data_IF_805078632778
#
_entry.id   IF_805078632778
#
_cell.length_a   1.000
_cell.length_b   1.000
_cell.length_c   1.000
_cell.angle_alpha   90.00
_cell.angle_beta   90.00
_cell.angle_gamma   90.00
#
_symmetry.space_group_name_H-M   'P 1'
#
loop_
_entity.id
_entity.type
_entity.pdbx_description
1 polymer ?
#
# COMPACT_ATOMS: atom_id res chain seq x y z
N UNK A 1 19.83 -18.79 -10.98
CA UNK A 1 19.66 -19.53 -9.52
C UNK A 1 19.10 -20.65 -10.30
N UNK A 2 19.73 -22.03 -10.11
CA UNK A 2 19.44 -23.31 -10.60
C UNK A 2 18.26 -23.66 -9.37
N UNK A 3 18.04 -23.87 -8.06
CA UNK A 3 17.46 -24.19 -7.11
C UNK A 3 16.09 -23.02 -7.25
N UNK A 4 15.76 -21.46 -7.91
CA UNK A 4 15.36 -20.82 -7.33
C UNK A 4 15.33 -20.42 -6.14
N UNK A 5 16.34 -20.15 -5.48
CA UNK A 5 15.82 -19.54 -4.33
C UNK A 5 16.07 -18.61 -4.31
N UNK A 6 15.59 -17.69 -3.51
CA UNK A 6 15.54 -16.14 -2.36
C UNK A 6 16.83 -15.33 -2.02
N UNK A 7 17.23 -14.65 -2.24
CA UNK A 7 17.97 -13.88 -0.91
C UNK A 7 17.52 -13.89 0.45
N UNK A 8 17.98 -13.87 1.57
CA UNK A 8 18.02 -13.61 2.79
C UNK A 8 16.88 -12.05 2.65
N UNK A 9 15.83 -12.48 3.78
CA UNK A 9 15.00 -11.47 3.83
C UNK A 9 15.08 -10.84 4.94
N UNK A 10 14.20 -9.38 5.61
CA UNK A 10 13.78 -9.38 7.06
C UNK A 10 12.65 -10.37 7.42
N UNK A 11 13.26 -10.95 8.60
CA UNK A 11 11.71 -11.92 9.42
C UNK A 11 11.66 -11.38 10.37
N UNK A 12 11.58 -9.78 10.80
CA UNK A 12 10.93 -9.23 11.87
C UNK A 12 10.17 -8.04 11.50
N UNK A 13 8.78 -7.70 11.96
CA UNK A 13 8.08 -6.89 11.61
C UNK A 13 8.41 -5.44 12.86
N UNK A 14 9.08 -4.23 11.54
CA UNK A 14 9.39 -2.93 12.18
C UNK A 14 8.82 -2.32 11.55
N UNK A 15 7.39 -1.91 12.69
CA UNK A 15 6.33 -1.17 12.66
C UNK A 15 6.96 0.13 13.29
N UNK A 16 6.04 1.21 12.84
CA UNK A 16 6.85 2.76 12.84
C UNK A 16 5.42 3.55 13.05
N UNK A 17 4.78 4.35 13.33
CA UNK A 17 3.89 5.44 12.42
C UNK A 17 3.55 5.72 11.83
N UNK A 18 4.62 5.43 10.58
CA UNK A 18 4.66 6.06 8.97
C UNK A 18 4.88 4.66 8.35
N UNK A 19 5.33 3.84 8.95
CA UNK A 19 5.90 2.21 8.16
C UNK A 19 4.39 1.68 7.14
N UNK A 20 4.79 1.07 6.29
CA UNK A 20 4.34 -0.01 5.24
C UNK A 20 5.14 -1.12 5.94
N UNK A 21 4.07 -2.69 5.92
CA UNK A 21 4.57 -3.68 6.28
C UNK A 21 3.87 -4.72 5.74
N UNK A 22 4.58 -5.03 4.85
CA UNK A 22 3.87 -6.68 3.58
C UNK A 22 4.10 -7.43 4.47
N UNK A 23 3.60 -8.64 4.64
CA UNK A 23 4.17 -10.02 4.76
C UNK A 23 4.34 -10.60 4.11
N UNK A 24 5.05 -11.43 4.20
CA UNK A 24 6.02 -12.56 2.57
C UNK A 24 6.22 -13.43 3.11
N UNK A 25 6.47 -14.59 2.21
CA UNK A 25 6.73 -15.61 2.33
C UNK A 25 7.87 -15.90 1.20
N UNK A 26 9.49 -16.03 1.91
CA UNK A 26 10.57 -16.79 0.53
C UNK A 26 10.89 -17.67 1.00
N UNK A 27 11.76 -18.51 -0.10
CA UNK A 27 12.83 -19.58 0.12
C UNK A 27 13.86 -19.57 0.03
N UNK A 28 14.35 -20.00 1.02
CA UNK A 28 16.01 -19.37 1.35
C UNK A 28 16.81 -20.50 2.08
N UNK A 29 17.74 -21.22 1.11
CA UNK A 29 18.54 -22.76 2.02
C UNK A 29 18.01 -23.91 2.22
N UNK A 30 16.88 -24.23 1.34
CA UNK A 30 16.46 -25.20 1.10
C UNK A 30 14.80 -25.06 1.77
N UNK A 31 14.85 -23.91 2.70
CA UNK A 31 13.21 -23.66 3.44
C UNK A 31 13.03 -22.65 3.25
N UNK A 32 10.91 -22.61 3.14
CA UNK A 32 10.07 -21.84 3.44
C UNK A 32 10.29 -20.85 4.66
N UNK A 33 10.44 -19.57 4.87
CA UNK A 33 10.56 -18.73 5.64
C UNK A 33 9.64 -17.38 5.80
N UNK A 34 8.90 -17.22 6.62
CA UNK A 34 8.06 -15.58 6.59
C UNK A 34 8.78 -14.98 6.85
N UNK A 35 8.48 -13.35 6.41
CA UNK A 35 9.10 -12.37 6.59
C UNK A 35 8.68 -11.35 6.17
N UNK A 36 8.90 -9.95 6.34
CA UNK A 36 8.32 -8.77 6.05
C UNK A 36 9.03 -7.74 5.19
N UNK A 37 8.05 -7.19 4.10
CA UNK A 37 8.74 -5.92 3.56
C UNK A 37 8.41 -4.75 4.48
N UNK A 38 9.24 -4.37 5.26
CA UNK A 38 9.13 -3.27 5.92
C UNK A 38 10.07 -1.88 5.37
N UNK A 39 8.82 -1.05 4.92
CA UNK A 39 9.43 0.30 4.18
C UNK A 39 8.67 1.48 5.10
N UNK A 40 10.14 1.57 5.99
CA UNK A 40 9.84 2.13 7.42
C UNK A 40 10.28 3.99 7.10
N UNK A 41 10.31 4.44 6.36
CA UNK A 41 10.41 5.81 5.74
C UNK A 41 10.01 5.90 4.01
N UNK A 42 8.67 6.30 4.38
CA UNK A 42 8.01 6.30 3.02
C UNK A 42 8.03 8.25 2.70
N UNK A 43 8.90 8.73 3.47
CA UNK A 43 9.06 9.96 3.23
C UNK A 43 10.04 10.76 2.56
N UNK A 44 11.01 9.53 1.94
CA UNK A 44 11.97 9.74 1.24
C UNK A 44 11.29 9.52 -0.26
N UNK A 45 10.63 8.82 -0.20
CA UNK A 45 10.21 8.37 -1.50
C UNK A 45 9.90 7.00 -1.71
N UNK A 46 9.40 6.28 -1.94
CA UNK A 46 9.66 4.99 -2.62
C UNK A 46 8.51 4.70 -4.45
N UNK A 47 9.39 4.65 -5.12
CA UNK A 47 9.40 3.90 -6.47
C UNK A 47 8.64 2.33 -6.10
N UNK A 48 8.18 2.24 -6.91
CA UNK A 48 8.24 0.86 -7.22
C UNK A 48 7.37 0.78 -9.01
N UNK A 49 8.26 -0.29 -9.64
CA UNK A 49 8.75 -0.53 -10.91
C UNK A 49 8.73 -1.70 -11.17
N UNK A 50 7.72 -2.34 -12.39
CA UNK A 50 7.79 -3.52 -13.12
C UNK A 50 6.99 -3.41 -14.48
N UNK A 51 6.99 -4.42 -15.09
CA UNK A 51 6.22 -5.00 -16.01
C UNK A 51 4.54 -4.44 -15.99
N UNK A 52 3.98 -4.45 -17.08
CA UNK A 52 2.51 -4.32 -17.22
C UNK A 52 2.23 -5.77 -16.47
N UNK A 53 1.13 -5.93 -15.41
CA UNK A 53 0.74 -7.32 -14.99
C UNK A 53 1.45 -7.74 -13.74
N UNK A 54 2.59 -7.10 -13.84
CA UNK A 54 3.40 -7.71 -12.29
C UNK A 54 2.87 -7.32 -11.18
N UNK A 55 1.68 -7.23 -10.94
CA UNK A 55 1.27 -7.09 -9.53
C UNK A 55 0.90 -5.92 -8.74
N UNK A 56 1.75 -4.88 -8.92
CA UNK A 56 2.15 -3.39 -8.21
C UNK A 56 1.04 -3.27 -7.17
N UNK A 57 -0.37 -3.14 -8.11
CA UNK A 57 -1.10 -2.49 -7.27
C UNK A 57 -1.66 -3.51 -5.90
N UNK A 58 -1.59 -4.92 -6.44
CA UNK A 58 -1.88 -5.76 -5.24
C UNK A 58 -1.05 -5.64 -4.23
N UNK A 59 0.84 -5.67 -4.55
CA UNK A 59 1.70 -6.28 -3.90
C UNK A 59 1.98 -5.22 -2.80
N UNK A 60 2.42 -3.70 -3.44
CA UNK A 60 2.57 -2.42 -3.16
C UNK A 60 1.47 -1.46 -2.77
N UNK A 61 0.58 -0.80 -3.60
CA UNK A 61 -0.14 0.41 -3.48
C UNK A 61 -1.21 -0.22 -2.98
N UNK A 62 -1.99 -0.98 -2.40
CA UNK A 62 -2.86 -1.38 -1.92
C UNK A 62 -2.82 -1.45 -0.54
N UNK A 63 -1.67 -2.27 -0.06
CA UNK A 63 -0.92 -2.08 1.33
C UNK A 63 -1.02 -0.62 1.96
N UNK A 64 -0.30 0.72 0.78
CA UNK A 64 -0.04 1.76 1.49
C UNK A 64 -1.29 2.07 1.60
N UNK A 65 -2.44 1.89 0.56
CA UNK A 65 -3.28 2.67 1.01
C UNK A 65 -4.48 2.23 1.93
N UNK A 66 -4.09 0.77 2.29
CA UNK A 66 -4.77 0.40 3.78
C UNK A 66 -3.89 1.33 4.88
N UNK A 67 -2.66 0.98 5.23
CA UNK A 67 -1.99 1.31 6.57
C UNK A 67 -2.07 2.90 6.41
N UNK A 68 -1.75 3.38 5.48
CA UNK A 68 -1.67 4.67 5.35
C UNK A 68 -3.03 5.63 6.30
N UNK A 69 -4.51 5.09 5.55
CA UNK A 69 -5.49 5.08 5.44
C UNK A 69 -5.64 5.07 7.45
N UNK A 70 -5.48 4.02 7.77
CA UNK A 70 -5.79 3.72 8.71
C UNK A 70 -4.77 4.44 10.19
N UNK A 71 -3.32 4.51 9.60
CA UNK A 71 -2.59 5.87 10.33
C UNK A 71 -3.25 7.34 10.43
N UNK A 72 -4.16 7.47 9.39
CA UNK A 72 -5.06 9.19 9.53
C UNK A 72 -4.04 9.63 8.58
N UNK A 73 -2.75 9.00 7.50
CA UNK A 73 -2.55 10.39 6.58
C UNK A 73 -3.91 10.56 5.49
N UNK A 74 -2.90 11.98 5.33
CA UNK A 74 -3.71 12.41 4.14
C UNK A 74 -3.39 12.09 3.04
N UNK A 75 -3.80 11.18 1.68
CA UNK A 75 -3.88 10.45 0.88
C UNK A 75 -4.39 11.33 -1.10
N UNK A 76 -3.64 11.94 -1.63
CA UNK A 76 -3.86 11.81 -3.24
C UNK A 76 -3.60 10.64 -3.54
N UNK A 77 -4.41 9.96 -4.42
CA UNK A 77 -4.59 8.81 -5.46
C UNK A 77 -5.14 9.31 -6.65
N UNK A 78 -4.07 8.94 -7.65
CA UNK A 78 -4.12 9.32 -9.31
C UNK A 78 -4.46 8.17 -9.53
N UNK A 79 -5.49 7.74 -10.31
CA UNK A 79 -6.13 6.46 -11.04
C UNK A 79 -6.10 6.61 -11.99
N UNK A 80 -5.17 5.88 -12.35
CA UNK A 80 -5.09 5.91 -14.22
C UNK A 80 -6.48 4.86 -15.04
N UNK A 81 -6.93 4.26 -14.23
CA UNK A 81 -7.79 3.07 -14.32
C UNK A 81 -8.70 3.29 -13.83
N UNK A 82 -9.35 4.12 -13.43
CA UNK A 82 -10.45 4.75 -12.90
C UNK A 82 -11.60 3.22 -13.00
N UNK A 83 -12.83 3.28 -11.98
CA UNK A 83 -12.31 3.52 -10.42
C UNK A 83 -12.06 2.84 -9.55
N UNK A 84 -10.56 1.99 -9.94
CA UNK A 84 -10.02 0.59 -9.34
C UNK A 84 -9.58 0.99 -7.92
N UNK A 85 -8.42 2.08 -8.32
CA UNK A 85 -7.70 2.39 -7.07
C UNK A 85 -8.93 3.71 -6.14
N UNK A 86 -9.87 4.36 -6.74
CA UNK A 86 -10.34 5.12 -5.99
C UNK A 86 -11.94 4.68 -5.12
N UNK A 87 -12.59 3.25 -6.08
CA UNK A 87 -13.13 2.57 -4.66
C UNK A 87 -12.18 1.81 -3.67
N UNK A 88 -11.06 1.36 -3.81
CA UNK A 88 -10.43 0.89 -2.81
C UNK A 88 -10.12 2.04 -1.65
N UNK A 89 -9.73 3.35 -2.07
CA UNK A 89 -9.43 4.39 -1.24
C UNK A 89 -10.91 4.25 -0.52
N UNK A 90 -11.79 4.52 -1.09
CA UNK A 90 -13.46 5.15 -0.67
C UNK A 90 -13.40 3.90 0.60
N UNK A 91 -13.35 2.79 0.32
CA UNK A 91 -13.59 1.62 0.85
C UNK A 91 -12.99 1.79 2.32
N UNK A 92 -11.40 2.16 2.18
CA UNK A 92 -10.76 2.40 3.18
C UNK A 92 -11.30 3.49 4.20
N UNK A 93 -11.83 4.47 3.46
CA UNK A 93 -11.99 5.70 4.07
C UNK A 93 -13.47 5.58 4.88
N UNK A 94 -14.34 5.06 4.43
CA UNK A 94 -15.69 4.56 4.63
C UNK A 94 -15.44 3.67 6.28
N UNK A 95 -14.57 2.79 5.81
CA UNK A 95 -14.46 1.59 7.10
C UNK A 95 -13.84 2.08 8.52
N UNK A 96 -12.83 3.32 8.05
CA UNK A 96 -11.73 3.90 9.12
C UNK A 96 -13.05 5.03 9.88
N UNK A 97 -13.92 5.52 8.81
CA UNK A 97 -15.09 6.42 9.59
C UNK A 97 -15.97 5.29 10.65
N UNK A 98 -16.42 4.39 10.04
CA UNK A 98 -17.37 3.65 11.35
C UNK A 98 -16.52 3.03 12.17
N UNK A 99 -15.08 3.28 11.83
CA UNK A 99 -13.90 2.50 13.17
C UNK A 99 -13.82 3.82 14.41
N UNK A 100 -13.78 4.95 13.86
CA UNK A 100 -13.84 6.22 14.63
C UNK A 100 -12.64 6.95 14.32
N UNK A 101 -11.50 6.07 14.05
CA UNK A 101 -10.26 6.21 13.14
C UNK A 101 -9.64 7.60 12.29
N UNK A 102 -11.21 8.21 11.75
CA UNK A 102 -10.59 9.46 10.67
C UNK A 102 -10.11 10.34 11.97
N UNK A 103 -8.67 11.07 11.22
CA UNK A 103 -9.01 12.53 11.81
C UNK A 103 -9.96 13.48 11.97
N UNK A 104 -10.22 14.27 13.03
CA UNK A 104 -11.24 15.47 12.92
C UNK A 104 -11.18 15.98 12.12
N UNK A 105 -12.66 15.92 11.07
CA UNK A 105 -12.18 16.96 9.84
C UNK A 105 -11.69 16.40 8.50
N UNK A 106 -11.78 15.29 8.42
CA UNK A 106 -11.44 14.20 7.57
C UNK A 106 -12.51 14.11 6.63
N UNK A 107 -12.38 14.74 5.25
CA UNK A 107 -12.87 14.61 4.32
C UNK A 107 -12.35 13.61 3.05
N UNK A 108 -13.39 13.01 1.67
CA UNK A 108 -12.83 12.44 0.82
C UNK A 108 -13.31 13.50 -0.19
N UNK A 109 -12.88 13.56 -1.38
CA UNK A 109 -13.19 14.86 -2.33
C UNK A 109 -12.54 13.59 -3.57
N UNK A 110 -13.14 13.65 -4.67
CA UNK A 110 -12.64 13.57 -5.80
C UNK A 110 -12.66 14.34 -6.99
N UNK A 111 -11.77 14.50 -8.06
CA UNK A 111 -11.74 15.46 -9.04
C UNK A 111 -11.49 14.57 -10.15
N UNK A 112 -12.41 15.00 -10.53
CA UNK A 112 -12.77 14.39 -12.19
C UNK A 112 -11.98 15.54 -13.36
N UNK A 113 -10.99 15.10 -14.09
CA UNK A 113 -10.21 16.20 -15.14
C UNK A 113 -11.04 15.72 -16.34
N UNK A 114 -12.20 14.85 -16.61
CA UNK A 114 -12.74 14.51 -17.94
C UNK A 114 -14.14 15.29 -18.16
N UNK A 115 -14.92 15.43 -17.22
CA UNK A 115 -16.13 16.51 -16.72
C UNK A 115 -15.63 18.03 -16.09
N UNK A 116 -15.34 18.42 -16.54
CA UNK A 116 -15.34 20.10 -15.63
C UNK A 116 -16.26 20.68 -15.67
N UNK A 117 -17.08 20.46 -15.26
CA UNK A 117 -18.30 21.66 -14.89
C UNK A 117 -18.12 22.77 -14.63
N UNK A 118 -18.85 23.73 -15.54
CA UNK A 118 -18.07 25.35 -15.51
C UNK A 118 -19.29 25.95 -14.45
#
# INVERSE_FOLDING_TARGET
NFENESFEQCEELIETPYSVNIPMRYYYKGKFRKGWTNITNCFRGTWVVGTPGSGKTFSIIEPFIRQHSAKGFAMVVYDYKFPTLATKLYYHYKKNQKLGKLPQGCQFNMINFVDVEY
#
